data_IF_455270141239
#
_entry.id   IF_455270141239
#
_cell.length_a   1.000
_cell.length_b   1.000
_cell.length_c   1.000
_cell.angle_alpha   90.00
_cell.angle_beta   90.00
_cell.angle_gamma   90.00
#
_symmetry.space_group_name_H-M   'P 1'
#
loop_
_entity.id
_entity.type
_entity.pdbx_description
1 polymer ?
#
# COMPACT_ATOMS: atom_id res chain seq x y z
N UNK A 1 5.98 -0.29 0.38
CA UNK A 1 4.83 0.15 0.30
C UNK A 1 4.24 0.54 1.36
N UNK A 2 3.72 2.18 0.91
CA UNK A 2 3.25 3.33 1.88
C UNK A 2 2.15 3.39 1.66
N UNK A 3 0.96 3.15 2.59
CA UNK A 3 -0.61 3.31 2.33
C UNK A 3 -0.17 4.99 2.63
N UNK A 4 -0.67 6.23 2.28
CA UNK A 4 -0.52 7.20 3.01
C UNK A 4 -1.94 7.45 3.64
N UNK A 5 -2.34 7.61 4.94
CA UNK A 5 -3.26 7.61 5.73
C UNK A 5 -4.30 8.48 5.71
N UNK A 6 -4.01 9.34 4.34
CA UNK A 6 -5.02 10.12 4.01
C UNK A 6 -4.99 11.39 4.24
N UNK A 7 -3.73 11.92 5.23
CA UNK A 7 -3.72 13.47 5.64
C UNK A 7 -3.98 14.46 4.85
N UNK A 8 -4.30 14.28 3.36
CA UNK A 8 -4.71 15.21 2.61
C UNK A 8 -6.44 14.88 2.02
N UNK A 9 -6.97 14.30 2.78
CA UNK A 9 -8.16 13.66 2.58
C UNK A 9 -8.44 13.13 1.63
N UNK A 10 -7.54 12.35 0.56
CA UNK A 10 -7.35 11.77 -0.23
C UNK A 10 -6.58 10.30 -0.02
N UNK A 11 -7.14 8.97 0.36
CA UNK A 11 -6.49 7.92 0.45
C UNK A 11 -5.34 7.44 -1.14
N UNK A 12 -4.03 7.79 -0.57
CA UNK A 12 -3.42 7.11 -2.26
C UNK A 12 -2.64 5.89 -1.48
N UNK A 13 -3.09 4.79 -2.92
CA UNK A 13 -2.44 3.77 -2.73
C UNK A 13 -0.97 4.02 -3.46
N UNK A 14 0.06 3.74 -3.09
CA UNK A 14 1.11 3.86 -3.66
C UNK A 14 2.24 2.58 -3.90
N UNK A 15 2.28 2.06 -5.03
CA UNK A 15 3.14 0.91 -5.50
C UNK A 15 3.90 1.49 -6.13
N UNK A 16 5.89 0.96 -5.79
CA UNK A 16 6.81 1.18 -6.75
C UNK A 16 7.99 0.36 -6.47
N UNK A 17 8.68 0.43 -7.62
CA UNK A 17 9.82 -0.42 -7.80
C UNK A 17 10.94 0.20 -7.81
N UNK A 18 12.07 0.13 -7.08
CA UNK A 18 13.19 0.80 -7.38
C UNK A 18 14.39 -0.01 -8.06
N UNK A 19 13.74 0.26 -9.64
CA UNK A 19 14.39 -0.65 -10.40
C UNK A 19 16.17 0.29 -10.64
N UNK A 20 17.08 -0.72 -11.36
CA UNK A 20 18.51 -0.07 -11.75
C UNK A 20 18.47 0.44 -13.16
N UNK A 21 19.26 1.29 -13.17
CA UNK A 21 19.19 1.86 -14.69
C UNK A 21 18.68 0.98 -16.32
N UNK A 22 18.33 1.48 -16.87
CA UNK A 22 17.35 0.67 -18.19
C UNK A 22 16.68 -0.67 -17.76
N UNK A 23 16.31 -0.57 -16.56
CA UNK A 23 15.47 -1.73 -16.05
C UNK A 23 13.54 -1.31 -15.88
N UNK A 24 13.29 0.25 -16.42
CA UNK A 24 12.10 0.61 -16.38
C UNK A 24 11.10 -0.40 -17.13
N UNK A 25 11.16 -0.51 -18.16
CA UNK A 25 10.47 -1.45 -18.87
C UNK A 25 10.21 -2.53 -17.94
N UNK A 26 10.68 -3.80 -17.70
CA UNK A 26 10.41 -4.73 -17.11
C UNK A 26 10.08 -4.09 -15.30
N UNK A 27 10.05 -3.48 -14.74
CA UNK A 27 9.78 -2.97 -13.69
C UNK A 27 8.20 -2.38 -13.88
N UNK A 28 7.82 -1.46 -14.94
CA UNK A 28 6.60 -1.43 -15.63
C UNK A 28 5.59 -3.05 -15.66
N UNK A 29 6.47 -3.03 -16.43
CA UNK A 29 5.63 -5.08 -16.20
C UNK A 29 5.18 -5.76 -15.51
N UNK A 30 6.40 -5.60 -14.36
CA UNK A 30 5.89 -6.16 -12.49
C UNK A 30 5.52 -5.70 -12.30
N UNK A 31 5.25 -4.46 -11.73
CA UNK A 31 4.17 -3.65 -11.13
C UNK A 31 2.84 -3.86 -11.88
N UNK A 32 2.54 -3.62 -13.38
CA UNK A 32 1.24 -4.23 -13.63
C UNK A 32 0.59 -5.59 -13.68
N UNK A 33 1.29 -6.49 -13.63
CA UNK A 33 1.04 -7.72 -13.53
C UNK A 33 0.84 -7.97 -12.02
N UNK A 34 1.31 -7.76 -11.07
CA UNK A 34 1.44 -7.60 -9.66
C UNK A 34 -0.25 -6.95 -9.56
N UNK A 35 -1.06 -5.60 -9.43
CA UNK A 35 -1.61 -5.04 -9.62
C UNK A 35 -3.13 -5.53 -10.34
N UNK A 36 -2.67 -6.37 -11.45
CA UNK A 36 -3.70 -7.28 -12.08
C UNK A 36 -4.06 -8.15 -11.45
N UNK A 37 -3.40 -9.05 -10.64
CA UNK A 37 -3.17 -10.04 -10.17
C UNK A 37 -3.84 -9.61 -8.65
N UNK A 38 -3.93 -8.92 -8.07
CA UNK A 38 -4.59 -8.44 -6.65
C UNK A 38 -5.46 -7.92 -7.00
N UNK A 39 -5.80 -7.00 -7.92
CA UNK A 39 -6.98 -7.07 -8.44
C UNK A 39 -8.33 -7.89 -9.00
N UNK A 40 -7.99 -8.88 -9.80
CA UNK A 40 -8.65 -9.91 -9.92
C UNK A 40 -8.48 -11.09 -9.15
N UNK A 41 -7.29 -11.70 -8.78
CA UNK A 41 -7.39 -12.82 -8.15
C UNK A 41 -7.91 -12.63 -6.36
N UNK A 42 -7.38 -11.10 -5.96
CA UNK A 42 -7.13 -10.62 -4.39
C UNK A 42 -5.78 -11.45 -3.98
N UNK A 43 -5.51 -11.56 -2.35
CA UNK A 43 -4.90 -11.72 -1.48
C UNK A 43 -4.66 -13.54 -1.23
N UNK A 44 -3.62 -14.30 -1.33
CA UNK A 44 -3.44 -15.42 -1.00
C UNK A 44 -4.03 -15.73 0.80
N UNK A 45 -4.29 -17.02 1.26
CA UNK A 45 -4.45 -16.83 2.84
C UNK A 45 -2.86 -17.10 3.24
N UNK A 46 -2.17 -17.24 2.40
CA UNK A 46 -0.87 -17.41 3.07
C UNK A 46 -0.38 -15.67 3.40
N UNK A 47 -0.46 -15.10 2.76
CA UNK A 47 -0.01 -13.44 3.00
C UNK A 47 -0.97 -12.89 4.20
N UNK A 48 -2.35 -13.50 3.94
CA UNK A 48 -3.35 -12.75 4.60
C UNK A 48 -3.06 -13.11 6.08
N UNK A 49 -2.53 -14.34 6.25
CA UNK A 49 -2.15 -14.58 7.53
C UNK A 49 -0.67 -14.17 8.16
N UNK A 50 0.20 -13.89 7.40
CA UNK A 50 0.86 -13.17 7.97
C UNK A 50 0.92 -11.63 7.91
N UNK A 51 0.47 -10.99 7.11
CA UNK A 51 0.01 -9.91 7.30
C UNK A 51 -0.06 -9.47 9.17
N UNK A 52 -1.40 -10.58 9.01
CA UNK A 52 -2.17 -10.67 10.63
C UNK A 52 -1.19 -10.46 12.01
N UNK A 53 -0.52 -11.62 11.31
CA UNK A 53 0.78 -11.82 12.63
C UNK A 53 1.97 -10.55 12.68
N UNK A 54 1.70 -9.94 11.59
CA UNK A 54 2.64 -9.14 11.51
C UNK A 54 2.34 -7.89 12.20
N UNK A 55 0.90 -7.55 12.06
CA UNK A 55 0.33 -6.74 13.23
C UNK A 55 0.41 -6.71 14.51
N UNK A 56 -0.03 -7.97 14.89
CA UNK A 56 0.22 -8.16 16.47
C UNK A 56 1.63 -8.30 16.89
N UNK A 57 2.07 -8.50 15.95
CA UNK A 57 3.87 -8.97 16.59
C UNK A 57 4.68 -7.36 17.01
N UNK A 58 4.12 -6.38 15.72
CA UNK A 58 4.48 -5.09 15.83
C UNK A 58 3.61 -4.12 17.00
N UNK A 59 2.51 -4.76 17.16
CA UNK A 59 1.88 -4.00 18.65
C UNK A 59 2.12 -4.82 19.35
N UNK A 60 2.58 -6.24 19.59
CA UNK A 60 3.53 -5.97 21.10
C UNK A 60 4.66 -5.53 21.34
N UNK A 61 5.24 -5.84 20.18
CA UNK A 61 6.64 -5.11 20.83
C UNK A 61 6.50 -3.35 21.21
N UNK A 62 5.52 -2.76 20.64
CA UNK A 62 5.05 -1.54 21.05
C UNK A 62 4.90 -1.12 22.04
N UNK A 63 3.96 -2.31 22.96
CA UNK A 63 3.09 -2.25 24.15
C UNK A 63 4.25 -2.80 25.22
N UNK A 64 5.59 -3.51 24.93
CA UNK A 64 6.61 -3.78 25.56
C UNK A 64 7.57 -2.79 25.64
N UNK A 65 7.41 -1.18 25.00
CA UNK A 65 8.98 -0.71 24.60
C UNK A 65 7.96 0.78 25.35
N UNK A 66 6.96 0.82 25.48
CA UNK A 66 5.87 2.19 25.62
C UNK A 66 6.67 2.97 26.45
N UNK A 67 7.34 2.30 27.80
CA UNK A 67 8.29 3.36 28.82
C UNK A 67 9.81 3.35 28.28
N UNK A 68 10.04 3.35 26.89
CA UNK A 68 11.04 3.44 26.10
C UNK A 68 10.75 4.69 25.00
N UNK A 69 9.60 5.13 24.91
CA UNK A 69 9.36 6.21 23.87
C UNK A 69 9.57 7.40 24.47
N UNK A 70 10.55 8.28 23.48
CA UNK A 70 11.14 9.53 24.12
C UNK A 70 9.65 10.66 24.50
N UNK A 71 9.76 11.54 25.16
CA UNK A 71 9.13 12.35 25.56
C UNK A 71 8.97 13.49 24.20
N UNK A 72 9.86 13.68 23.29
CA UNK A 72 9.86 14.42 21.82
C UNK A 72 8.74 13.39 21.05
N UNK A 73 8.99 12.11 20.79
CA UNK A 73 8.30 11.04 19.94
C UNK A 73 6.63 11.46 20.50
N UNK A 74 6.03 10.87 21.49
CA UNK A 74 5.11 11.10 22.23
C UNK A 74 4.56 12.10 21.77
N UNK A 75 5.24 13.57 22.17
CA UNK A 75 4.30 14.96 22.02
C UNK A 75 4.45 14.99 20.11
N UNK A 76 5.41 14.21 19.05
CA UNK A 76 4.68 14.31 17.57
C UNK A 76 3.97 13.47 17.36
N UNK A 77 3.48 12.79 18.45
CA UNK A 77 2.19 11.08 18.06
C UNK A 77 0.89 12.11 18.66
N UNK A 78 0.94 13.02 19.80
CA UNK A 78 -0.05 13.49 20.16
C UNK A 78 -0.76 14.81 18.94
N UNK A 79 0.54 15.54 18.62
CA UNK A 79 0.48 16.74 18.22
C UNK A 79 0.18 16.10 16.31
N UNK A 80 -0.04 15.08 16.17
CA UNK A 80 -0.49 14.44 14.93
C UNK A 80 -2.01 13.94 15.42
N UNK A 81 -2.13 12.94 16.00
CA UNK A 81 -3.60 13.05 16.63
C UNK A 81 -4.46 14.02 17.00
N UNK A 82 -3.99 15.09 17.44
CA UNK A 82 -4.90 16.41 17.62
C UNK A 82 -4.99 17.25 16.09
N UNK A 83 -4.42 17.18 15.54
CA UNK A 83 -4.48 17.69 13.89
C UNK A 83 -5.45 17.05 12.72
N UNK A 84 -5.52 15.64 13.35
CA UNK A 84 -6.10 15.00 12.66
C UNK A 84 -7.17 14.50 13.38
N UNK A 85 -7.80 15.38 14.54
CA UNK A 85 -9.06 15.73 15.47
C UNK A 85 -8.90 14.18 15.60
N UNK A 86 -8.58 13.55 15.80
CA UNK A 86 -8.51 11.91 16.48
C UNK A 86 -7.39 11.32 18.01
N UNK A 87 -8.46 10.62 18.35
CA UNK A 87 -6.98 10.00 19.96
C UNK A 87 -6.30 9.39 19.51
N UNK A 88 -5.00 9.73 20.68
CA UNK A 88 -4.04 8.88 20.34
C UNK A 88 -3.93 7.52 21.23
N UNK A 89 -4.60 6.64 20.69
CA UNK A 89 -4.93 5.53 21.08
C UNK A 89 -3.33 4.58 21.29
N UNK A 90 -3.27 4.17 22.69
CA UNK A 90 -2.11 3.70 23.31
C UNK A 90 -1.98 2.13 22.41
N UNK A 91 -0.77 1.89 22.37
CA UNK A 91 -0.18 0.43 21.54
C UNK A 91 -0.91 -1.09 22.25
N UNK A 92 -1.26 -0.89 24.07
CA UNK A 92 -1.97 -1.90 23.85
C UNK A 92 -3.13 -2.01 23.64
N UNK A 93 -3.88 -0.85 23.93
CA UNK A 93 -5.01 -0.93 23.53
C UNK A 93 -5.62 -1.14 22.35
N UNK A 94 -4.62 -1.09 21.12
CA UNK A 94 -4.47 -1.23 19.76
C UNK A 94 -4.32 -2.51 19.92
N UNK A 95 -3.48 -3.36 20.37
CA UNK A 95 -3.10 -4.86 20.67
C UNK A 95 -4.01 -5.14 21.38
N UNK A 96 -5.30 -4.80 22.16
CA UNK A 96 -6.43 -5.49 22.04
C UNK A 96 -7.64 -5.46 21.89
N UNK A 97 -7.79 -4.55 21.04
CA UNK A 97 -8.14 -4.53 19.63
C UNK A 97 -8.34 -5.28 18.76
N UNK A 98 -6.70 -5.93 17.81
CA UNK A 98 -6.09 -6.06 17.16
C UNK A 98 -6.09 -7.12 17.29
N UNK A 99 -6.07 -8.21 18.48
CA UNK A 99 -6.35 -9.29 18.90
C UNK A 99 -7.77 -9.89 18.66
N UNK A 100 -8.72 -9.09 19.17
CA UNK A 100 -9.92 -9.28 19.29
C UNK A 100 -10.97 -9.73 17.92
N UNK A 101 -10.39 -8.59 16.95
CA UNK A 101 -11.08 -8.19 15.77
C UNK A 101 -10.81 -9.06 14.48
N UNK A 102 -9.34 -9.08 14.36
CA UNK A 102 -8.22 -9.52 13.13
C UNK A 102 -8.94 -10.70 12.96
N UNK A 103 -8.99 -12.23 14.10
CA UNK A 103 -9.40 -13.31 13.44
C UNK A 103 -10.58 -13.39 12.78
N UNK A 104 -11.84 -12.32 13.02
CA UNK A 104 -12.75 -12.22 12.26
C UNK A 104 -12.84 -11.60 10.76
N UNK A 105 -11.23 -11.23 10.43
CA UNK A 105 -11.12 -10.67 9.51
C UNK A 105 -10.64 -11.45 8.20
N UNK A 106 -11.52 -12.22 7.62
CA UNK A 106 -11.01 -13.08 6.54
C UNK A 106 -10.25 -12.32 5.02
N UNK A 107 -9.31 -13.67 4.45
CA UNK A 107 -9.20 -13.15 3.29
C UNK A 107 -10.18 -12.44 2.32
N UNK A 108 -10.87 -12.89 2.12
CA UNK A 108 -12.11 -12.95 1.48
C UNK A 108 -13.12 -11.45 1.53
N UNK A 109 -13.16 -11.28 2.67
CA UNK A 109 -13.00 -9.60 2.85
C UNK A 109 -12.31 -8.90 2.83
N UNK A 110 -11.00 -8.86 2.85
CA UNK A 110 -9.76 -8.54 2.88
C UNK A 110 -9.34 -7.84 1.48
N UNK A 111 -9.69 -9.26 0.01
CA UNK A 111 -10.13 -9.16 -0.99
C UNK A 111 -11.35 -8.24 -1.49
N UNK A 112 -12.24 -8.12 -1.02
CA UNK A 112 -13.22 -7.22 -1.52
C UNK A 112 -13.15 -6.12 -0.97
N UNK A 113 -12.36 -6.10 0.06
CA UNK A 113 -12.21 -4.39 0.42
C UNK A 113 -11.12 -3.80 -0.84
N UNK A 114 -10.05 -5.02 -0.71
CA UNK A 114 -9.25 -4.12 -1.80
C UNK A 114 -9.23 -3.87 -2.91
N UNK A 115 -10.29 -4.63 -3.79
CA UNK A 115 -10.68 -4.41 -5.07
C UNK A 115 -12.21 -3.15 -4.84
N UNK A 116 -12.84 -2.97 -3.98
CA UNK A 116 -13.56 -1.64 -3.57
C UNK A 116 -12.09 -0.20 -4.01
N UNK A 117 -11.47 -0.48 -2.79
CA UNK A 117 -10.51 0.69 -2.49
C UNK A 117 -9.51 1.28 -4.12
N UNK A 118 -9.45 0.37 -4.89
CA UNK A 118 -8.44 0.24 -6.14
C UNK A 118 -9.54 0.47 -7.55
N UNK A 119 -10.58 -0.09 -6.74
CA UNK A 119 -11.33 0.45 -8.47
C UNK A 119 -12.37 1.92 -8.15
N UNK A 120 -12.19 2.12 -6.94
CA UNK A 120 -12.62 3.90 -6.51
C UNK A 120 -11.60 4.96 -6.97
N UNK A 121 -10.52 4.70 -7.38
CA UNK A 121 -9.43 5.49 -7.40
C UNK A 121 -9.03 6.08 -8.90
N UNK A 122 -8.42 7.21 -8.97
CA UNK A 122 -7.92 7.19 -10.30
C UNK A 122 -6.85 6.97 -10.87
N UNK A 123 -5.97 5.90 -11.36
CA UNK A 123 -4.74 5.61 -11.34
C UNK A 123 -3.62 5.70 -12.15
N UNK A 124 -2.61 6.36 -11.70
CA UNK A 124 -1.84 7.17 -11.51
C UNK A 124 0.15 6.47 -12.18
N UNK A 125 0.51 6.21 -13.14
CA UNK A 125 1.65 5.71 -13.45
C UNK A 125 2.46 6.68 -14.01
N UNK A 126 3.96 6.61 -13.04
CA UNK A 126 4.92 7.37 -13.07
C UNK A 126 6.02 7.01 -13.26
N UNK A 127 6.99 6.91 -14.13
CA UNK A 127 8.52 6.06 -14.18
C UNK A 127 9.71 7.20 -14.36
N UNK A 128 10.27 7.59 -13.43
CA UNK A 128 11.25 7.95 -13.45
C UNK A 128 12.72 7.86 -14.08
N UNK A 129 12.95 7.80 -15.42
CA UNK A 129 13.81 6.98 -16.61
C UNK A 129 14.53 8.31 -17.01
N UNK A 130 15.98 8.51 -16.80
CA UNK A 130 16.59 9.17 -17.90
C UNK A 130 16.48 8.93 -19.21
N UNK A 131 16.53 8.16 -19.75
CA UNK A 131 16.11 7.23 -21.21
C UNK A 131 14.69 8.01 -21.81
N UNK A 132 14.04 8.10 -20.72
CA UNK A 132 12.69 8.86 -21.09
C UNK A 132 12.73 10.11 -21.78
N UNK A 133 13.77 10.99 -21.49
CA UNK A 133 13.85 12.26 -21.82
C UNK A 133 14.30 12.31 -23.20
N UNK A 134 14.96 10.99 -24.26
CA UNK A 134 14.66 10.64 -25.29
C UNK A 134 13.92 10.32 -26.00
N UNK A 135 12.25 9.94 -25.79
CA UNK A 135 11.17 9.33 -26.14
C UNK A 135 10.48 10.62 -26.60
N UNK A 136 9.96 10.84 -28.05
CA UNK A 136 8.71 11.79 -27.76
C UNK A 136 7.65 11.75 -27.51
N UNK A 137 7.11 10.81 -27.33
CA UNK A 137 6.13 10.47 -26.13
C UNK A 137 6.12 9.47 -25.12
N UNK A 138 6.80 9.94 -23.51
CA UNK A 138 6.92 8.92 -22.74
C UNK A 138 5.82 8.08 -22.41
N UNK A 139 4.65 9.05 -22.22
CA UNK A 139 3.16 8.48 -21.47
C UNK A 139 3.24 7.34 -22.13
N UNK A 140 3.36 7.88 -23.51
CA UNK A 140 2.34 6.69 -24.64
C UNK A 140 3.12 5.48 -24.30
N UNK A 141 4.63 5.69 -24.53
CA UNK A 141 5.65 4.34 -24.18
C UNK A 141 5.49 3.67 -22.60
N UNK A 142 5.14 4.61 -22.06
CA UNK A 142 4.90 3.42 -20.63
C UNK A 142 3.39 3.04 -20.61
N UNK A 143 2.74 3.88 -20.93
CA UNK A 143 1.28 3.39 -21.43
C UNK A 143 1.53 1.61 -21.86
N UNK A 144 1.95 1.75 -23.38
CA UNK A 144 2.04 0.93 -24.09
C UNK A 144 3.13 -0.52 -22.99
N UNK A 145 3.74 -0.33 -22.58
CA UNK A 145 4.91 -1.39 -21.93
C UNK A 145 3.51 -1.93 -20.89
N UNK A 146 3.18 -1.04 -20.07
CA UNK A 146 2.19 -1.60 -18.85
C UNK A 146 0.96 -2.32 -19.43
N UNK A 147 0.29 -1.79 -20.38
CA UNK A 147 -0.95 -2.61 -21.29
C UNK A 147 -0.21 -3.98 -22.08
N UNK A 148 0.40 -4.29 -22.99
CA UNK A 148 1.36 -5.42 -22.99
C UNK A 148 1.17 -6.52 -21.97
N UNK A 149 1.94 -5.89 -20.60
CA UNK A 149 2.56 -6.97 -19.64
C UNK A 149 0.88 -7.94 -18.97
N UNK A 150 0.14 -7.38 -19.27
CA UNK A 150 -1.12 -8.58 -18.64
C UNK A 150 -2.12 -8.81 -19.37
N UNK A 151 -2.20 -8.90 -20.85
CA UNK A 151 -2.81 -9.13 -21.99
C UNK A 151 -4.38 -9.11 -21.78
N UNK A 152 -5.22 -8.68 -20.69
CA UNK A 152 -6.56 -9.06 -20.29
C UNK A 152 -7.11 -7.80 -20.06
N UNK A 153 -8.24 -7.91 -21.10
CA UNK A 153 -8.61 -6.41 -20.95
C UNK A 153 -9.04 -5.43 -19.39
N UNK A 154 -9.03 -5.99 -18.58
CA UNK A 154 -9.79 -6.10 -17.16
C UNK A 154 -8.41 -5.15 -16.50
N UNK A 155 -6.97 -5.38 -16.92
CA UNK A 155 -6.11 -4.69 -16.89
C UNK A 155 -5.36 -3.62 -17.42
N UNK A 156 -6.54 -2.90 -18.33
CA UNK A 156 -5.48 -1.84 -19.02
C UNK A 156 -5.50 -0.37 -18.58
N UNK A 157 -4.45 0.27 -18.78
CA UNK A 157 -4.02 1.53 -17.95
C UNK A 157 -4.68 2.73 -19.11
N UNK A 158 -5.71 3.38 -18.87
CA UNK A 158 -6.68 4.48 -19.72
C UNK A 158 -5.41 5.15 -20.50
#
# INVERSE_FOLDING_TARGET
MFIENGEQGQRQIMLWDNFADDRWKPAVAGLRRITCNLTTGGFTAEEWQAAKRDIVDDLNRRAADIAKVSNVDLAKDLSHALADDRDLIPPNELLRYATNTLPGVDVRSGSTWWRQQWGSGVEHLRVEAPELAKVSDPVVAIRAEANEATGSSGCKVR
#
